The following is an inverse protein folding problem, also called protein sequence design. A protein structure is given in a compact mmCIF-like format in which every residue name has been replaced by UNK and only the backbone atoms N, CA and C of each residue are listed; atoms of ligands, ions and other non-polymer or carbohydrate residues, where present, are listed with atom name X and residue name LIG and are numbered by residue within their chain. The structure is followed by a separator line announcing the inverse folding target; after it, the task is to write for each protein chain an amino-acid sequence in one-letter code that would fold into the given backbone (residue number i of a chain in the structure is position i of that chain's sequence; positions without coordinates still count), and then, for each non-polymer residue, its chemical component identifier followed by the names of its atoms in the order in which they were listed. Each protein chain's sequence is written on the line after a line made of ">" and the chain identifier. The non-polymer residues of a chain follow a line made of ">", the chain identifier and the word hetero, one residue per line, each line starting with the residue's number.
data_IF_195668481705
#
_entry.id   IF_195668481705
#
_cell.length_a   1.000
_cell.length_b   1.000
_cell.length_c   1.000
_cell.angle_alpha   90.00
_cell.angle_beta   90.00
_cell.angle_gamma   90.00
#
_symmetry.space_group_name_H-M   'P 1'
#
loop_
_entity.id
_entity.type
_entity.pdbx_description
1 polymer ?
#
# COMPACT_ATOMS: atom_id res chain seq x y z
N UNK A 1 -10.54 -18.07 -22.78
CA UNK A 1 -10.06 -16.92 -22.43
C UNK A 1 -9.14 -16.53 -23.34
N UNK A 2 -8.89 -15.50 -24.33
CA UNK A 2 -7.99 -15.17 -25.16
C UNK A 2 -6.80 -15.07 -24.62
N UNK A 3 -5.65 -15.38 -24.73
CA UNK A 3 -4.13 -14.93 -24.38
C UNK A 3 -3.90 -13.43 -24.42
N UNK A 4 -3.21 -13.15 -23.12
CA UNK A 4 -3.00 -11.75 -23.18
C UNK A 4 -1.55 -12.05 -24.02
N UNK A 5 -1.95 -10.95 -25.03
CA UNK A 5 -1.10 -10.74 -25.90
C UNK A 5 0.00 -9.55 -25.34
N UNK A 6 1.09 -9.64 -25.39
CA UNK A 6 1.83 -8.25 -24.88
C UNK A 6 2.27 -7.62 -25.71
N UNK A 7 1.84 -6.20 -25.77
CA UNK A 7 2.03 -5.66 -26.80
C UNK A 7 3.87 -5.33 -26.87
N UNK A 8 4.53 -5.72 -28.27
CA UNK A 8 5.83 -4.57 -28.86
C UNK A 8 5.96 -3.69 -28.49
N UNK A 9 7.38 -3.24 -27.60
CA UNK A 9 8.04 -2.05 -28.06
C UNK A 9 7.52 -0.99 -28.55
N UNK A 10 7.58 -1.01 -30.24
CA UNK A 10 7.46 -0.46 -31.25
C UNK A 10 5.45 0.11 -30.98
N UNK A 11 4.84 -0.91 -31.18
CA UNK A 11 3.47 -0.53 -30.70
C UNK A 11 3.11 0.41 -29.53
N UNK A 12 3.78 -0.08 -28.38
CA UNK A 12 3.82 0.94 -27.48
C UNK A 12 4.45 2.35 -27.45
N UNK A 13 4.94 2.42 -28.39
CA UNK A 13 6.01 3.83 -28.86
C UNK A 13 4.87 4.61 -29.53
N UNK A 14 4.41 4.11 -30.85
CA UNK A 14 3.53 4.46 -31.80
C UNK A 14 1.69 4.96 -31.55
N UNK A 15 1.32 3.97 -30.38
CA UNK A 15 0.17 3.91 -29.86
C UNK A 15 -0.11 5.04 -28.76
N UNK A 16 1.44 5.39 -28.19
CA UNK A 16 1.12 5.89 -26.34
C UNK A 16 0.49 5.29 -25.82
N UNK A 17 0.84 3.98 -25.50
CA UNK A 17 0.10 3.21 -24.25
C UNK A 17 0.66 3.67 -23.33
N UNK A 18 1.81 4.26 -22.57
CA UNK A 18 2.24 4.90 -21.95
C UNK A 18 1.26 5.83 -20.62
N UNK A 19 0.63 6.69 -21.75
CA UNK A 19 -0.72 7.55 -21.43
C UNK A 19 -1.39 7.23 -20.85
N UNK A 20 -2.05 6.40 -21.07
CA UNK A 20 -2.77 5.60 -20.69
C UNK A 20 -2.51 5.02 -19.44
N UNK A 21 -1.23 4.91 -18.98
CA UNK A 21 -0.87 4.13 -17.37
C UNK A 21 -0.43 5.31 -16.57
N UNK A 22 -0.81 6.40 -17.10
CA UNK A 22 -0.27 7.91 -16.39
C UNK A 22 1.21 8.09 -16.73
N UNK A 23 2.27 7.97 -17.57
CA UNK A 23 3.05 8.52 -17.99
C UNK A 23 2.68 9.76 -18.90
N UNK A 24 3.63 10.95 -18.95
CA UNK A 24 3.90 11.97 -20.10
C UNK A 24 4.94 11.52 -20.70
N UNK A 25 4.68 12.06 -22.32
CA UNK A 25 6.24 11.72 -23.16
C UNK A 25 7.59 11.99 -23.05
N UNK A 26 7.20 12.93 -21.84
CA UNK A 26 9.12 13.07 -21.42
C UNK A 26 9.44 12.19 -20.14
N UNK A 27 8.22 11.65 -19.54
CA UNK A 27 8.60 10.19 -18.36
C UNK A 27 9.13 9.47 -19.55
N UNK A 28 8.14 9.43 -20.23
CA UNK A 28 8.30 7.76 -21.13
C UNK A 28 9.89 7.87 -22.14
N UNK A 29 10.60 9.18 -22.42
CA UNK A 29 11.50 9.29 -22.72
C UNK A 29 12.58 9.32 -21.47
N UNK A 30 12.47 9.58 -20.29
CA UNK A 30 13.23 9.46 -19.52
C UNK A 30 13.71 7.75 -18.53
N UNK A 31 12.25 7.25 -18.93
CA UNK A 31 12.64 5.23 -19.06
C UNK A 31 13.49 4.96 -20.31
N UNK A 32 13.27 5.28 -21.12
CA UNK A 32 14.03 5.12 -22.08
C UNK A 32 15.57 4.99 -22.02
N UNK A 33 16.08 6.53 -21.60
CA UNK A 33 17.16 6.61 -21.09
C UNK A 33 17.98 6.00 -19.81
N UNK A 34 17.20 5.87 -18.83
CA UNK A 34 17.47 4.81 -17.89
C UNK A 34 17.50 2.89 -18.20
N UNK A 35 17.25 2.72 -19.02
CA UNK A 35 16.92 2.00 -19.69
C UNK A 35 18.52 1.17 -20.74
N UNK A 36 18.23 2.47 -21.26
CA UNK A 36 19.58 2.40 -22.25
C UNK A 36 18.71 1.69 -23.57
N UNK A 37 17.30 1.50 -23.14
CA UNK A 37 16.42 1.12 -24.68
C UNK A 37 14.77 0.96 -24.54
N UNK A 38 14.18 0.77 -25.87
CA UNK A 38 12.99 0.88 -25.43
C UNK A 38 12.25 -0.35 -23.61
N UNK A 39 11.20 -0.08 -23.07
CA UNK A 39 10.54 -0.89 -21.98
C UNK A 39 9.51 -1.71 -23.05
N UNK A 40 9.49 -2.72 -21.93
CA UNK A 40 8.22 -3.68 -22.03
C UNK A 40 7.03 -3.32 -21.77
N UNK A 41 5.94 -3.62 -22.03
CA UNK A 41 4.79 -3.26 -21.39
C UNK A 41 5.07 -3.53 -19.69
N UNK A 42 5.03 -4.51 -19.44
CA UNK A 42 5.43 -4.84 -17.76
C UNK A 42 6.57 -3.49 -17.29
N UNK A 43 7.55 -2.87 -17.65
CA UNK A 43 8.52 -2.49 -17.44
C UNK A 43 7.86 -1.17 -17.29
N UNK A 44 7.30 -0.17 -18.41
CA UNK A 44 6.27 1.02 -18.51
C UNK A 44 5.06 0.83 -17.08
N UNK A 45 4.18 -0.63 -16.97
CA UNK A 45 3.43 -0.08 -15.74
C UNK A 45 4.69 -0.18 -14.19
N UNK A 46 5.70 -0.62 -14.21
CA UNK A 46 6.36 -0.91 -13.30
C UNK A 46 6.62 0.94 -12.74
N UNK A 47 7.02 1.55 -14.23
CA UNK A 47 7.46 2.95 -13.85
C UNK A 47 6.93 3.67 -13.56
N UNK A 48 5.40 3.61 -14.35
CA UNK A 48 4.32 4.19 -14.24
C UNK A 48 3.42 4.66 -13.02
N UNK A 49 3.33 3.15 -12.31
CA UNK A 49 3.02 3.01 -10.74
C UNK A 49 3.86 4.04 -10.10
N UNK A 50 5.47 3.68 -9.59
CA UNK A 50 6.29 4.41 -9.08
C UNK A 50 6.79 5.58 -9.27
N UNK A 51 6.39 6.27 -10.03
CA UNK A 51 6.57 7.92 -10.68
C UNK A 51 4.79 8.50 -10.13
N UNK A 52 4.16 7.53 -10.18
CA UNK A 52 2.56 8.48 -9.55
C UNK A 52 2.58 9.45 -8.40
N UNK A 53 1.95 10.21 -8.35
CA UNK A 53 2.05 11.61 -7.20
C UNK A 53 1.47 10.54 -5.40
N UNK A 54 1.21 9.12 -6.06
CA UNK A 54 0.65 8.16 -4.73
C UNK A 54 1.99 7.82 -4.33
N UNK A 55 2.51 7.42 -4.99
CA UNK A 55 3.75 6.38 -5.05
C UNK A 55 5.33 7.52 -4.81
N UNK A 56 5.37 8.39 -5.33
CA UNK A 56 6.76 8.91 -5.59
C UNK A 56 6.49 10.68 -4.71
N UNK A 57 5.18 10.95 -4.40
CA UNK A 57 5.28 12.45 -3.33
C UNK A 57 6.17 13.50 -4.10
N UNK A 58 5.52 13.63 -5.79
CA UNK A 58 6.62 14.47 -6.71
C UNK A 58 6.36 15.54 -6.19
N UNK A 59 5.32 16.20 -5.82
CA UNK A 59 4.46 17.48 -5.82
C UNK A 59 4.37 17.57 -4.21
N UNK A 60 4.35 16.70 -3.26
CA UNK A 60 4.08 17.30 -1.85
C UNK A 60 5.94 17.13 -1.06
N UNK A 61 6.76 16.17 -1.71
CA UNK A 61 8.17 15.92 -1.03
C UNK A 61 8.69 17.21 -0.66
N UNK A 62 9.02 18.15 -1.65
CA UNK A 62 9.55 19.38 -1.17
C UNK A 62 9.34 19.97 0.08
N UNK A 63 7.48 19.81 0.27
CA UNK A 63 7.39 21.30 1.18
C UNK A 63 7.47 20.16 2.69
N UNK A 64 7.32 18.42 2.42
CA UNK A 64 7.42 17.41 3.57
C UNK A 64 8.98 18.16 4.02
N UNK A 65 9.95 17.71 3.58
CA UNK A 65 11.51 18.14 4.11
C UNK A 65 11.88 18.98 5.00
N UNK A 66 10.62 19.83 5.08
CA UNK A 66 10.69 21.43 5.73
C UNK A 66 10.23 20.80 7.39
N UNK A 67 9.85 20.12 7.72
CA UNK A 67 9.53 19.47 9.11
C UNK A 67 10.58 18.91 9.93
N UNK A 68 10.43 19.34 10.78
CA UNK A 68 11.79 18.53 11.90
C UNK A 68 11.18 17.41 12.09
N UNK A 69 12.43 16.39 11.83
CA UNK A 69 12.46 15.12 11.51
C UNK A 69 13.10 14.34 12.91
N UNK A 70 13.74 15.23 14.00
CA UNK A 70 14.80 14.53 15.19
C UNK A 70 14.27 14.97 16.51
N UNK A 71 14.43 14.24 17.17
CA UNK A 71 13.54 14.73 18.47
C UNK A 71 14.77 13.44 19.78
N UNK A 72 14.77 13.41 20.93
CA UNK A 72 15.60 12.88 21.83
C UNK A 72 15.26 11.17 21.64
N UNK A 73 13.84 11.23 21.83
CA UNK A 73 13.08 10.11 21.88
C UNK A 73 12.44 9.75 20.35
N UNK A 74 13.20 10.23 19.19
CA UNK A 74 12.88 9.67 17.97
C UNK A 74 13.75 8.39 17.44
N UNK A 75 13.26 7.07 17.69
CA UNK A 75 14.39 5.93 17.21
C UNK A 75 14.43 5.97 15.64
N UNK A 76 12.76 5.78 15.01
CA UNK A 76 12.98 6.11 13.92
C UNK A 76 12.12 7.18 13.11
N UNK A 77 12.93 8.13 12.07
CA UNK A 77 11.90 8.88 11.49
C UNK A 77 11.37 8.65 10.18
N UNK A 78 10.71 9.86 9.34
CA UNK A 78 10.43 9.88 7.86
C UNK A 78 11.53 8.66 7.35
N UNK A 79 11.27 8.35 6.34
CA UNK A 79 11.79 7.06 5.66
C UNK A 79 12.19 5.79 5.31
N UNK A 80 10.90 5.10 7.07
CA UNK A 80 10.63 3.59 6.70
C UNK A 80 9.30 3.82 6.94
N UNK A 81 8.69 2.73 7.28
CA UNK A 81 6.83 2.11 7.32
C UNK A 81 6.67 2.68 7.88
N UNK A 82 6.80 3.46 9.59
CA UNK A 82 6.04 3.94 10.60
C UNK A 82 7.26 4.60 11.36
N UNK A 83 7.13 5.42 12.11
CA UNK A 83 7.68 6.35 13.14
C UNK A 83 7.51 5.42 14.54
N UNK A 84 8.60 5.56 15.11
CA UNK A 84 8.76 4.59 16.39
C UNK A 84 9.20 5.70 17.29
N UNK A 85 8.97 5.58 18.27
CA UNK A 85 9.68 6.75 19.72
C UNK A 85 9.65 6.18 20.97
N UNK A 86 10.37 5.94 21.56
CA UNK A 86 11.24 5.98 22.69
C UNK A 86 9.93 5.77 23.88
N UNK A 87 9.67 5.10 24.65
CA UNK A 87 8.78 5.55 25.76
C UNK A 87 8.71 4.79 27.51
N UNK A 88 10.36 4.48 27.14
CA UNK A 88 11.30 4.42 28.34
C UNK A 88 11.65 3.07 28.79
N UNK A 89 11.88 2.22 29.52
CA UNK A 89 11.88 0.85 29.82
C UNK A 89 12.26 -0.16 28.76
N UNK A 90 12.94 0.19 27.49
CA UNK A 90 13.55 -0.56 26.32
C UNK A 90 12.47 -0.66 25.58
N UNK A 91 11.22 0.02 25.55
CA UNK A 91 10.25 -0.02 24.81
C UNK A 91 9.59 0.97 23.55
N UNK A 92 9.57 0.93 22.71
CA UNK A 92 8.83 2.43 21.80
C UNK A 92 7.14 2.03 21.60
N UNK A 93 6.99 3.04 21.26
CA UNK A 93 5.19 3.21 20.22
C UNK A 93 5.54 2.79 18.74
N UNK A 94 5.08 2.34 18.14
CA UNK A 94 5.09 2.18 16.19
C UNK A 94 3.97 3.14 15.97
N UNK A 95 3.81 4.27 15.29
CA UNK A 95 2.89 4.76 15.10
C UNK A 95 2.88 4.99 13.00
N UNK A 96 1.81 5.03 12.25
CA UNK A 96 1.31 5.59 11.50
C UNK A 96 -0.22 5.89 11.44
N UNK A 97 -0.50 6.95 10.05
CA UNK A 97 -1.57 6.92 9.66
C UNK A 97 -1.67 7.30 7.67
N UNK A 98 -2.72 6.59 7.75
CA UNK A 98 -3.08 6.32 6.21
C UNK A 98 -4.26 6.86 5.69
N UNK A 99 -4.72 7.41 4.49
CA UNK A 99 -5.87 7.41 3.90
C UNK A 99 -6.46 6.72 3.06
N UNK A 100 -7.73 6.46 2.90
CA UNK A 100 -8.43 5.34 1.93
C UNK A 100 -9.65 5.98 0.99
N UNK A 101 -9.53 7.74 0.94
CA UNK A 101 -10.38 8.56 0.84
C UNK A 101 -11.21 8.15 -0.75
N UNK A 102 -10.66 7.81 -1.70
CA UNK A 102 -10.67 7.62 -3.00
C UNK A 102 -11.56 6.02 -3.20
N UNK A 103 -11.25 4.94 -2.84
CA UNK A 103 -11.67 3.49 -2.43
C UNK A 103 -12.81 3.23 -1.45
N UNK A 104 -12.81 4.70 -0.79
CA UNK A 104 -14.25 4.82 0.48
C UNK A 104 -15.35 5.73 -0.28
N UNK A 105 -14.97 6.51 -1.11
CA UNK A 105 -15.89 7.08 -2.12
C UNK A 105 -16.85 6.24 -2.79
N UNK A 106 -16.04 5.66 -3.08
CA UNK A 106 -16.50 4.46 -4.66
C UNK A 106 -17.22 3.18 -3.65
N UNK A 107 -16.85 2.38 -2.93
CA UNK A 107 -17.80 1.01 -1.90
C UNK A 107 -17.04 1.89 -0.36
N UNK A 108 -17.49 2.36 0.66
CA UNK A 108 -17.19 2.69 1.45
C UNK A 108 -17.09 1.77 2.74
N UNK A 109 -17.62 0.55 2.21
CA UNK A 109 -17.20 -0.42 3.50
C UNK A 109 -15.14 -1.23 3.29
N UNK A 110 -15.41 -1.60 2.06
CA UNK A 110 -14.34 -1.85 1.29
C UNK A 110 -13.10 -1.10 1.71
N UNK A 111 -13.33 0.06 1.22
CA UNK A 111 -12.42 1.44 1.14
C UNK A 111 -11.81 1.29 2.30
N UNK A 112 -12.73 1.41 3.31
CA UNK A 112 -12.48 1.67 4.56
C UNK A 112 -11.69 0.52 5.13
N UNK A 113 -12.35 -1.04 5.03
CA UNK A 113 -11.72 -1.98 5.47
C UNK A 113 -10.14 -2.16 5.28
N UNK A 114 -9.87 -1.72 4.05
CA UNK A 114 -8.66 -2.15 3.27
C UNK A 114 -7.46 -1.14 3.85
N UNK A 115 -8.12 0.32 3.82
CA UNK A 115 -7.26 1.25 4.65
C UNK A 115 -6.88 0.74 5.75
N UNK A 116 -7.36 -0.31 7.04
CA UNK A 116 -7.45 -0.44 8.26
C UNK A 116 -6.55 -1.83 8.34
N UNK A 117 -6.67 -2.67 7.25
CA UNK A 117 -5.32 -3.42 7.05
C UNK A 117 -4.23 -3.52 6.25
N UNK A 118 -4.14 -2.30 5.85
CA UNK A 118 -3.01 -1.95 5.51
C UNK A 118 -2.30 -0.92 6.45
N UNK A 119 -2.69 0.03 7.20
CA UNK A 119 -2.50 0.39 8.12
C UNK A 119 -1.68 -0.33 9.59
N UNK A 120 -2.57 -1.50 9.50
CA UNK A 120 -1.94 -2.57 10.76
C UNK A 120 -0.87 -3.46 9.72
N UNK A 121 -0.72 -3.70 8.54
CA UNK A 121 0.75 -4.12 7.77
C UNK A 121 1.89 -3.64 8.24
N UNK A 122 1.46 -1.95 7.89
CA UNK A 122 2.62 -0.96 8.41
C UNK A 122 3.59 -1.28 9.48
N UNK A 123 2.27 -1.34 10.91
CA UNK A 123 3.22 -1.32 12.28
C UNK A 123 3.77 -3.05 11.93
N UNK A 124 3.36 -4.06 11.52
CA UNK A 124 3.56 -4.95 11.64
C UNK A 124 4.80 -5.66 11.05
N UNK A 125 5.34 -4.76 9.68
CA UNK A 125 6.29 -4.61 9.24
C UNK A 125 8.10 -3.81 9.84
N UNK A 126 7.19 -3.28 11.09
CA UNK A 126 8.60 -2.62 11.70
C UNK A 126 8.47 -3.55 13.18
N UNK A 127 7.57 -4.46 13.03
CA UNK A 127 7.82 -5.90 13.81
C UNK A 127 7.12 -5.61 15.44
N UNK A 128 6.66 -4.35 15.07
CA UNK A 128 5.60 -3.90 16.73
C UNK A 128 4.27 -4.24 16.45
N UNK A 129 3.54 -5.35 17.52
CA UNK A 129 2.58 -5.36 17.83
C UNK A 129 1.18 -4.31 17.99
N UNK A 130 0.32 -4.24 17.00
CA UNK A 130 -0.76 -3.67 17.19
C UNK A 130 -1.43 -3.72 18.14
N UNK A 131 -1.63 -2.57 18.71
CA UNK A 131 -2.74 -2.54 20.19
C UNK A 131 -3.84 -1.97 20.24
N UNK A 132 -4.15 -1.19 19.21
CA UNK A 132 -5.20 0.19 19.06
C UNK A 132 -4.93 0.85 17.66
N UNK A 133 -6.61 1.04 17.38
CA UNK A 133 -6.68 1.97 16.02
C UNK A 133 -7.57 3.20 16.35
N UNK A 134 -7.04 4.16 15.22
CA UNK A 134 -7.73 5.51 15.31
C UNK A 134 -8.25 5.98 14.25
N UNK A 135 -9.48 6.88 14.16
CA UNK A 135 -10.14 7.51 12.96
C UNK A 135 -9.68 8.75 12.64
N UNK A 136 -9.63 9.19 11.83
CA UNK A 136 -9.98 10.32 11.50
C UNK A 136 -10.93 11.00 9.74
N UNK A 137 -12.50 10.99 10.51
CA UNK A 137 -12.99 11.21 9.43
C UNK A 137 -13.55 12.76 9.03
N UNK A 138 -13.91 12.71 7.39
CA UNK A 138 -14.83 13.85 7.54
C UNK A 138 -15.27 13.19 6.14
N UNK A 139 -16.61 13.50 6.33
CA UNK A 139 -18.32 13.65 5.40
C UNK A 139 -18.84 14.44 5.26
N UNK A 140 -19.85 14.63 3.94
CA UNK A 140 -20.61 15.89 3.37
C UNK A 140 -21.60 15.73 4.88
N UNK A 141 -22.57 16.78 4.41
CA UNK A 141 -24.07 17.10 5.43
C UNK A 141 -24.85 15.96 5.29
N UNK A 142 -25.08 15.35 6.71
CA UNK A 142 -26.17 14.09 6.79
C UNK A 142 -27.44 14.34 6.00
N UNK A 143 -27.66 15.25 6.07
CA UNK A 143 -28.98 15.68 5.13
C UNK A 143 -29.35 15.05 4.11
N UNK A 144 -28.27 14.41 3.17
CA UNK A 144 -28.44 13.77 2.05
C UNK A 144 -27.95 12.56 2.12
N UNK A 145 -28.59 11.64 1.34
CA UNK A 145 -28.86 10.03 1.02
C UNK A 145 -27.27 9.54 1.10
N UNK A 146 -26.62 10.31 0.34
CA UNK A 146 -25.06 9.83 -0.11
C UNK A 146 -24.01 9.71 1.04
N UNK A 147 -24.01 10.68 1.70
CA UNK A 147 -23.45 10.87 2.78
C UNK A 147 -23.54 9.81 4.21
N UNK A 148 -24.65 10.02 4.21
CA UNK A 148 -25.61 9.03 5.16
C UNK A 148 -24.84 7.35 4.36
N UNK A 149 -24.70 6.68 3.54
CA UNK A 149 -24.71 5.56 3.21
C UNK A 149 -23.20 5.93 3.54
N UNK A 150 -22.02 6.64 3.13
CA UNK A 150 -20.91 6.97 3.34
C UNK A 150 -20.40 6.55 4.81
N UNK A 151 -20.99 7.36 5.30
CA UNK A 151 -20.41 7.51 7.20
C UNK A 151 -20.68 5.57 7.15
N UNK A 152 -22.24 5.25 7.01
CA UNK A 152 -22.77 3.75 7.51
C UNK A 152 -21.60 3.24 7.09
N UNK A 153 -21.14 2.91 5.76
CA UNK A 153 -19.96 2.05 5.04
C UNK A 153 -19.06 2.50 5.79
N UNK A 154 -18.08 3.62 6.27
CA UNK A 154 -16.74 3.55 6.72
C UNK A 154 -16.62 3.16 7.89
N UNK A 155 -17.55 3.18 8.73
CA UNK A 155 -17.86 3.16 10.05
C UNK A 155 -18.10 1.58 10.04
N UNK A 156 -18.76 0.88 8.96
CA UNK A 156 -18.90 -0.45 9.26
C UNK A 156 -17.74 -1.97 8.79
N UNK A 157 -17.15 -0.59 7.81
CA UNK A 157 -15.57 -1.43 7.48
C UNK A 157 -14.64 -1.47 8.21
N UNK A 158 -14.47 0.26 9.22
CA UNK A 158 -13.48 -0.02 10.12
C UNK A 158 -13.71 -1.32 11.44
N UNK A 159 -15.06 -1.03 11.78
CA UNK A 159 -15.34 -2.04 12.63
C UNK A 159 -15.34 -3.54 12.15
N UNK A 160 -15.67 -3.83 11.03
CA UNK A 160 -15.35 -5.07 10.68
C UNK A 160 -14.26 -5.31 10.52
N UNK A 161 -13.09 -4.95 9.92
CA UNK A 161 -11.75 -5.44 9.55
C UNK A 161 -10.89 -5.60 11.10
N UNK A 162 -11.14 -4.22 11.99
CA UNK A 162 -10.48 -4.69 13.34
C UNK A 162 -11.16 -4.79 14.17
N UNK A 163 -12.47 -5.69 14.62
CA UNK A 163 -12.93 -6.20 15.30
C UNK A 163 -12.73 -7.78 15.13
N UNK A 164 -12.80 -8.22 13.69
CA UNK A 164 -11.97 -9.48 13.00
C UNK A 164 -10.53 -10.11 13.02
N UNK A 165 -9.75 -9.23 13.31
CA UNK A 165 -8.69 -8.96 13.43
C UNK A 165 -8.27 -9.14 15.11
N UNK A 166 -8.73 -8.40 16.23
CA UNK A 166 -8.96 -8.20 17.11
C UNK A 166 -7.96 -6.84 17.62
N UNK A 167 -7.94 -5.56 17.25
CA UNK A 167 -7.77 -4.57 17.28
C UNK A 167 -8.80 -3.74 17.92
N UNK A 168 -8.94 -3.08 18.81
CA UNK A 168 -9.90 -1.97 19.09
C UNK A 168 -9.28 -0.32 18.39
N UNK A 169 -10.47 0.01 18.26
CA UNK A 169 -10.79 0.78 17.63
C UNK A 169 -11.21 2.26 18.87
N UNK A 170 -10.25 3.32 19.81
CA UNK A 170 -10.43 3.42 21.22
C UNK A 170 -10.57 4.32 20.80
N UNK A 171 -10.26 5.75 20.10
CA UNK A 171 -10.24 7.17 19.56
C UNK A 171 -9.94 7.34 18.40
N UNK A 172 -10.80 8.80 17.98
CA UNK A 172 -10.75 9.43 16.71
C UNK A 172 -11.75 10.27 16.39
N UNK A 173 -11.48 10.61 15.31
CA UNK A 173 -12.35 12.41 15.14
C UNK A 173 -13.52 11.76 14.20
N UNK A 174 -14.42 12.87 13.87
CA UNK A 174 -15.47 13.13 13.05
C UNK A 174 -16.02 14.70 12.59
N UNK A 175 -16.13 15.13 11.66
CA UNK A 175 -16.48 16.26 11.12
C UNK A 175 -17.58 16.10 9.89
N UNK A 176 -18.46 17.14 9.74
CA UNK A 176 -19.41 17.08 8.95
C UNK A 176 -19.13 18.52 7.91
N UNK A 177 -19.03 18.26 6.99
CA UNK A 177 -19.05 20.33 6.22
C UNK A 177 -19.24 20.01 4.59
N UNK A 178 -19.86 20.54 4.12
CA UNK A 178 -20.72 20.68 2.63
C UNK A 178 -19.86 20.38 1.87
N UNK A 179 -18.31 20.81 2.01
CA UNK A 179 -16.89 20.63 0.94
C UNK A 179 -16.33 19.29 1.13
N UNK A 180 -17.33 17.87 1.83
CA UNK A 180 -16.06 16.68 1.88
C UNK A 180 -17.82 16.01 1.23
N UNK A 181 -18.91 16.43 0.54
CA UNK A 181 -20.02 16.05 -0.21
C UNK A 181 -19.07 15.31 -1.38
N UNK A 182 -19.37 13.87 -1.64
CA UNK A 182 -19.48 12.82 -2.17
C UNK A 182 -17.92 12.65 -2.17
N UNK A 183 -17.10 13.36 -1.69
CA UNK A 183 -15.46 13.01 -1.36
C UNK A 183 -14.98 13.37 -0.13
N UNK A 184 -15.42 12.14 0.74
CA UNK A 184 -15.11 11.64 1.91
C UNK A 184 -13.61 12.15 2.61
N UNK A 185 -13.08 12.13 3.74
CA UNK A 185 -11.77 11.64 3.91
C UNK A 185 -11.78 10.93 5.20
N UNK A 186 -11.50 9.55 4.51
CA UNK A 186 -11.02 8.31 5.28
C UNK A 186 -9.70 8.04 6.00
N UNK A 187 -9.38 8.53 7.01
CA UNK A 187 -7.58 8.61 7.53
C UNK A 187 -7.89 6.99 8.76
N UNK A 188 -6.78 6.19 8.66
CA UNK A 188 -6.50 5.12 9.72
C UNK A 188 -5.31 5.72 10.25
N UNK A 189 -6.24 5.22 11.76
CA UNK A 189 -3.90 5.44 12.04
C UNK A 189 -4.18 4.01 12.80
N UNK A 190 -2.42 3.34 13.22
CA UNK A 190 -2.26 2.38 14.02
C UNK A 190 -1.63 2.48 14.67
N UNK A 191 -0.84 1.91 15.84
CA UNK A 191 -0.45 2.14 17.52
C UNK A 191 -0.16 0.72 17.81
N UNK A 192 1.52 0.63 17.64
CA UNK A 192 1.61 -0.75 18.10
C UNK A 192 2.81 -0.42 19.16
N UNK A 193 3.48 -1.88 20.09
CA UNK A 193 4.39 -1.56 20.84
C UNK A 193 5.26 -2.76 20.22
N UNK A 194 6.44 -2.26 20.95
CA UNK A 194 7.54 -2.94 20.41
C UNK A 194 8.87 -2.94 21.64
N UNK A 195 9.19 -4.00 21.63
CA UNK A 195 10.99 -3.61 22.59
C UNK A 195 11.69 -3.18 21.22
N UNK A 196 13.05 -2.05 22.09
CA UNK A 196 14.13 -1.79 21.45
C UNK A 196 14.97 -2.67 20.19
N UNK A 197 15.09 -3.78 20.64
CA UNK A 197 16.32 -4.97 19.93
C UNK A 197 15.23 -5.39 19.14
N UNK A 198 14.00 -5.29 18.94
CA UNK A 198 13.44 -5.85 18.12
C UNK A 198 12.72 -5.31 16.68
N UNK A 199 12.92 -3.91 16.91
CA UNK A 199 13.06 -3.10 15.59
C UNK A 199 13.33 -3.62 13.90
N UNK A 200 12.47 -3.62 13.60
CA UNK A 200 12.94 -4.26 12.22
C UNK A 200 13.03 -2.50 11.08
N UNK A 201 14.09 -2.79 9.94
CA UNK A 201 13.72 -1.77 9.42
C UNK A 201 13.52 -2.34 7.58
N UNK A 202 12.60 -1.35 6.65
CA UNK A 202 12.36 -2.26 5.44
C UNK A 202 13.70 -2.60 4.29
N UNK A 203 14.99 -2.44 4.80
CA UNK A 203 16.21 -3.00 4.33
C UNK A 203 16.47 -4.65 4.22
N UNK A 204 16.28 -5.19 2.94
CA UNK A 204 17.06 -6.34 2.71
C UNK A 204 18.70 -6.19 2.34
N UNK A 205 19.74 -6.88 3.36
CA UNK A 205 20.54 -7.19 2.76
C UNK A 205 21.97 -8.34 2.56
N UNK A 206 22.53 -8.27 2.11
CA UNK A 206 23.29 -9.98 1.61
C UNK A 206 22.91 -10.09 0.18
N UNK A 207 23.43 -11.52 -0.17
CA UNK A 207 23.50 -11.99 -1.69
C UNK A 207 22.96 -13.67 -1.92
N UNK A 208 22.17 -14.22 -2.01
CA UNK A 208 22.17 -15.40 -2.01
C UNK A 208 20.53 -15.98 -0.99
N UNK A 209 19.97 -14.84 -0.45
CA UNK A 209 18.89 -14.97 -0.18
C UNK A 209 17.65 -14.70 -0.78
N UNK A 210 17.02 -15.84 -0.10
CA UNK A 210 15.67 -16.04 -0.60
C UNK A 210 14.31 -15.21 -0.39
N UNK A 211 13.74 -14.87 -1.77
CA UNK A 211 12.54 -14.36 -1.16
C UNK A 211 11.34 -14.88 -1.73
N UNK A 212 10.79 -14.42 -0.25
CA UNK A 212 9.57 -15.58 0.48
C UNK A 212 8.03 -14.17 0.17
N UNK A 213 7.22 -15.15 -0.85
CA UNK A 213 5.82 -14.33 -0.72
C UNK A 213 4.99 -15.19 0.06
N UNK A 214 4.37 -13.75 1.26
CA UNK A 214 3.18 -14.68 2.53
C UNK A 214 2.15 -14.14 1.94
N UNK A 215 1.23 -14.78 2.37
CA UNK A 215 -0.49 -14.23 2.22
C UNK A 215 -1.52 -14.73 1.13
N UNK A 216 -2.00 -13.84 0.84
CA UNK A 216 -3.24 -14.32 -0.18
C UNK A 216 -2.51 -14.55 -1.46
N UNK A 217 -3.42 -15.46 -2.41
CA UNK A 217 -3.10 -15.32 -3.50
C UNK A 217 -3.25 -14.11 -4.94
N UNK A 218 -1.81 -13.60 -5.58
CA UNK A 218 -2.53 -12.40 -6.37
C UNK A 218 -3.62 -12.74 -7.50
N UNK A 219 -4.48 -12.01 -7.33
CA UNK A 219 -5.76 -11.52 -8.11
C UNK A 219 -5.47 -10.22 -9.13
N UNK A 220 -6.43 -9.93 -10.20
CA UNK A 220 -6.73 -8.40 -10.44
C UNK A 220 -6.90 -7.58 -9.90
N UNK A 221 -6.86 -7.36 -8.32
CA UNK A 221 -7.48 -6.38 -7.29
C UNK A 221 -6.34 -5.20 -7.71
N UNK A 222 -7.26 -3.88 -8.01
CA UNK A 222 -6.84 -2.45 -7.61
C UNK A 222 -5.14 -2.25 -8.89
N UNK A 223 -5.93 -3.04 -9.70
CA UNK A 223 -4.48 -2.65 -10.97
C UNK A 223 -5.00 -1.18 -11.60
N UNK A 224 -4.08 -0.40 -11.48
CA UNK A 224 -4.09 1.10 -11.53
C UNK A 224 -4.77 2.08 -10.13
N UNK A 225 -4.86 1.20 -8.86
CA UNK A 225 -5.04 2.25 -7.86
C UNK A 225 -4.36 3.03 -7.67
N UNK A 226 -3.22 3.25 -7.26
CA UNK A 226 -2.40 4.15 -7.24
C UNK A 226 -2.41 5.20 -8.25
N UNK A 227 -2.73 5.17 -9.49
CA UNK A 227 -3.09 6.35 -10.27
C UNK A 227 -4.39 6.37 -9.95
N UNK A 228 -5.19 5.84 -9.84
CA UNK A 228 -6.36 6.41 -9.69
C UNK A 228 -7.06 7.13 -8.58
N UNK A 229 -6.29 6.97 -7.58
CA UNK A 229 -5.71 7.66 -5.83
C UNK A 229 -5.56 9.02 -6.38
N UNK A 230 -5.06 9.30 -7.72
CA UNK A 230 -4.49 10.42 -8.06
C UNK A 230 -5.63 11.41 -9.40
N UNK A 231 -6.85 10.89 -9.36
CA UNK A 231 -7.57 11.25 -10.47
C UNK A 231 -9.11 11.87 -9.71
N UNK A 232 -9.22 13.21 -10.42
CA UNK A 232 -11.10 13.40 -9.43
C UNK A 232 -12.17 12.40 -9.67
N UNK A 233 -12.99 12.50 -8.46
CA UNK A 233 -14.20 12.01 -8.63
C UNK A 233 -15.33 12.33 -9.36
N UNK A 234 -15.31 11.57 -10.27
CA UNK A 234 -16.52 11.83 -11.69
C UNK A 234 -17.95 10.87 -11.31
N UNK A 235 -18.78 11.32 -11.63
CA UNK A 235 -19.72 10.23 -12.06
C UNK A 235 -19.68 9.11 -12.80
N UNK A 236 -18.57 8.78 -13.78
CA UNK A 236 -18.23 7.47 -14.20
C UNK A 236 -17.48 6.57 -12.91
N UNK A 237 -16.85 6.85 -11.83
CA UNK A 237 -16.14 6.18 -11.04
C UNK A 237 -17.37 5.17 -10.09
N UNK A 238 -18.54 5.20 -10.51
CA UNK A 238 -19.55 4.10 -9.58
C UNK A 238 -19.08 2.93 -11.41
N UNK A 239 -18.59 2.89 -12.39
CA UNK A 239 -18.44 1.96 -12.84
C UNK A 239 -17.02 1.05 -12.47
N UNK A 240 -16.20 1.95 -11.66
CA UNK A 240 -15.02 1.19 -10.89
C UNK A 240 -15.01 0.42 -9.97
N UNK A 241 -16.28 0.36 -9.43
CA UNK A 241 -16.51 -0.69 -8.35
C UNK A 241 -15.65 -2.04 -8.35
N UNK A 242 -15.82 -2.15 -9.45
CA UNK A 242 -15.62 -4.03 -9.74
C UNK A 242 -14.13 -4.16 -9.42
N UNK A 243 -13.31 -2.80 -9.43
CA UNK A 243 -11.68 -2.74 -8.65
C UNK A 243 -11.40 -2.37 -7.50
N UNK A 244 -12.42 -2.13 -6.72
CA UNK A 244 -12.35 -1.85 -5.34
C UNK A 244 -11.83 -2.84 -4.64
N UNK A 245 -10.47 -3.06 -3.96
CA UNK A 245 -10.23 -4.35 -2.80
C UNK A 245 -10.60 -4.80 -2.25
N UNK A 246 -10.72 -6.05 -1.53
CA UNK A 246 -11.40 -6.72 -0.79
C UNK A 246 -10.91 -7.07 0.40
N UNK A 247 -10.84 -6.38 1.54
CA UNK A 247 -9.67 -6.98 2.76
C UNK A 247 -10.48 -8.31 3.32
N UNK A 248 -9.31 -9.03 3.20
CA UNK A 248 -10.16 -10.68 4.45
C UNK A 248 -8.95 -10.47 5.63
N UNK A 249 -10.26 -9.48 7.01
CA UNK A 249 -9.35 -9.56 8.19
C UNK A 249 -9.12 -11.10 8.84
N UNK A 250 -10.00 -12.01 8.63
CA UNK A 250 -9.02 -13.42 8.86
C UNK A 250 -7.92 -13.98 8.68
N UNK A 251 -7.51 -13.51 7.25
CA UNK A 251 -6.27 -14.18 6.82
C UNK A 251 -5.08 -13.03 7.40
N UNK A 252 -6.09 -11.45 7.39
CA UNK A 252 -4.70 -10.53 8.33
C UNK A 252 -4.23 -11.05 9.41
N UNK A 253 -5.31 -11.60 9.71
CA UNK A 253 -4.80 -12.07 10.89
C UNK A 253 -3.64 -13.20 11.65
N UNK A 254 -4.28 -13.78 10.86
CA UNK A 254 -3.02 -15.28 10.64
C UNK A 254 -1.45 -14.70 9.98
N UNK A 255 -1.67 -13.68 8.73
CA UNK A 255 -0.89 -13.27 8.61
C UNK A 255 0.40 -12.29 9.64
N UNK A 256 -0.43 -11.24 10.74
CA UNK A 256 -0.32 -11.08 11.03
C UNK A 256 0.61 -11.80 12.33
N UNK A 257 0.26 -12.47 13.01
CA UNK A 257 1.03 -13.62 13.95
C UNK A 257 2.04 -14.17 13.56
N UNK A 258 1.91 -14.99 12.08
CA UNK A 258 3.11 -15.16 11.26
C UNK A 258 4.26 -14.48 11.04
N UNK A 259 3.71 -12.93 10.93
CA UNK A 259 5.10 -11.92 10.51
C UNK A 259 5.64 -12.05 11.82
N UNK A 260 5.06 -11.64 13.03
CA UNK A 260 5.21 -11.41 14.43
C UNK A 260 6.34 -12.40 14.70
N UNK A 261 5.98 -13.44 14.33
CA UNK A 261 6.61 -15.20 14.76
C UNK A 261 8.47 -14.86 14.13
N UNK A 262 7.58 -14.67 12.85
CA UNK A 262 9.03 -14.42 11.44
C UNK A 262 10.12 -13.75 11.86
N UNK A 263 9.63 -12.96 12.65
CA UNK A 263 10.89 -11.42 13.12
C UNK A 263 11.32 -11.69 14.17
N UNK A 264 10.93 -13.13 14.91
CA UNK A 264 12.27 -13.53 15.64
C UNK A 264 12.95 -14.63 15.47
N UNK A 265 13.33 -14.84 14.19
CA UNK A 265 14.05 -15.58 13.67
C UNK A 265 15.78 -14.83 13.04
N UNK A 266 16.26 -15.47 13.47
CA UNK A 266 17.97 -14.53 13.49
C UNK A 266 18.08 -14.51 11.53
N UNK A 267 17.76 -15.77 10.75
CA UNK A 267 17.32 -15.39 9.49
C UNK A 267 16.89 -14.72 8.30
N UNK A 268 15.36 -13.70 9.19
CA UNK A 268 14.84 -12.97 8.65
C UNK A 268 15.89 -12.09 8.29
N UNK A 269 16.18 -11.22 7.07
CA UNK A 269 17.01 -10.04 6.92
C UNK A 269 16.12 -8.70 6.29
N UNK A 270 14.70 -9.21 5.78
CA UNK A 270 14.05 -8.22 5.48
C UNK A 270 12.86 -8.45 5.22
N UNK A 271 11.84 -7.73 6.01
CA UNK A 271 10.41 -7.62 5.95
C UNK A 271 9.67 -6.53 4.96
N UNK A 272 9.33 -6.14 4.26
CA UNK A 272 7.77 -5.49 3.74
C UNK A 272 6.80 -5.82 3.20
N UNK A 273 5.81 -4.97 3.66
CA UNK A 273 4.10 -5.34 3.53
C UNK A 273 4.10 -5.24 1.60
N UNK A 274 2.56 -5.70 1.12
CA UNK A 274 2.42 -5.04 -0.15
C UNK A 274 1.28 -4.66 -0.34
N UNK A 275 1.38 -3.22 -0.72
CA UNK A 275 0.32 -2.38 -0.69
C UNK A 275 0.68 -2.01 -1.82
N UNK A 276 0.50 -0.12 -2.03
CA UNK A 276 0.10 0.16 -3.57
C UNK A 276 1.51 0.02 -4.52
N UNK A 277 0.99 -0.55 -5.62
CA UNK A 277 1.99 -1.28 -6.87
C UNK A 277 2.63 -1.95 -6.39
N UNK A 278 2.18 -2.91 -5.18
CA UNK A 278 1.94 -4.70 -4.77
C UNK A 278 3.62 -4.77 -4.96
N UNK A 279 3.71 -6.24 -5.64
CA UNK A 279 5.31 -6.17 -5.48
C UNK A 279 6.28 -5.43 -6.19
N UNK A 280 5.71 -4.67 -7.05
CA UNK A 280 7.04 -3.47 -7.45
C UNK A 280 7.42 -2.40 -6.28
N UNK A 281 6.37 -2.18 -5.32
CA UNK A 281 7.14 -1.51 -4.31
C UNK A 281 7.79 -2.14 -3.50
N UNK A 282 6.85 -3.03 -2.91
CA UNK A 282 7.51 -4.15 -1.92
C UNK A 282 9.01 -4.66 -2.22
N UNK A 283 9.38 -4.86 -3.44
CA UNK A 283 10.37 -5.67 -3.79
C UNK A 283 11.79 -4.38 -4.30
N UNK A 284 11.38 -3.43 -4.66
CA UNK A 284 12.10 -2.37 -5.56
C UNK A 284 12.63 -1.62 -4.05
N UNK A 285 12.00 -1.09 -3.49
CA UNK A 285 11.82 -0.33 -2.03
C UNK A 285 13.23 -1.13 -1.20
N UNK A 286 12.66 -2.12 -1.14
CA UNK A 286 13.51 -2.80 -0.03
C UNK A 286 14.72 -3.03 -0.56
N UNK A 287 14.87 -3.79 -2.12
CA UNK A 287 16.28 -3.54 -2.37
C UNK A 287 17.03 -2.37 -2.71
N UNK A 288 16.22 -1.51 -2.82
CA UNK A 288 17.36 -0.64 -3.12
C UNK A 288 17.56 0.27 -1.97
N UNK A 289 16.81 -0.05 -0.62
CA UNK A 289 17.39 0.47 0.44
C UNK A 289 18.48 -0.58 1.26
N UNK A 290 18.69 -1.72 0.57
CA UNK A 290 19.40 -2.53 0.89
C UNK A 290 20.96 -2.59 -0.57
N UNK A 291 20.58 -1.55 -0.83
CA UNK A 291 21.82 -1.48 -1.69
C UNK A 291 21.93 -2.66 -3.08
N UNK A 292 20.58 -3.54 -3.18
CA UNK A 292 21.13 -5.06 -3.71
C UNK A 292 19.88 -4.76 -4.75
N UNK A 293 20.26 -5.83 -5.68
CA UNK A 293 19.14 -5.92 -6.14
C UNK A 293 18.29 -7.52 -6.24
N UNK A 294 16.83 -7.36 -6.88
CA UNK A 294 15.94 -8.89 -6.60
C UNK A 294 15.74 -9.10 -7.90
N UNK A 295 15.85 -10.68 -8.41
CA UNK A 295 15.43 -11.64 -8.78
C UNK A 295 13.93 -12.00 -8.60
N UNK A 296 13.31 -11.69 -9.18
CA UNK A 296 11.66 -12.66 -9.45
C UNK A 296 11.10 -13.64 -10.16
N UNK A 297 10.80 -14.29 -9.99
CA UNK A 297 10.64 -15.80 -10.33
C UNK A 297 9.02 -15.52 -11.02
N UNK A 298 8.55 -14.97 -11.65
CA UNK A 298 7.24 -14.56 -11.96
C UNK A 298 6.48 -15.89 -11.75
N UNK A 299 6.56 -16.81 -12.14
CA UNK A 299 6.07 -18.27 -12.46
C UNK A 299 5.75 -19.19 -11.19
N UNK A 300 6.59 -18.43 -10.12
CA UNK A 300 6.24 -18.72 -8.84
C UNK A 300 5.57 -17.78 -7.64
N UNK A 301 4.56 -16.84 -8.31
CA UNK A 301 3.75 -16.13 -7.42
C UNK A 301 2.99 -16.98 -7.46
N UNK A 302 2.37 -16.98 -5.82
CA UNK A 302 0.57 -17.14 -6.32
C UNK A 302 -0.43 -16.96 -6.62
N UNK A 303 -1.20 -17.23 -7.77
CA UNK A 303 -2.26 -16.42 -8.61
C UNK A 303 -3.50 -17.04 -8.10
N UNK A 304 -4.56 -16.12 -8.05
CA UNK A 304 -6.00 -16.78 -7.32
C UNK A 304 -6.77 -17.22 -9.10
N UNK A 305 -5.88 -16.77 -9.84
CA UNK A 305 -6.70 -16.97 -11.37
C UNK A 305 -5.81 -17.38 -12.23
N UNK A 306 -5.94 -18.04 -14.01
CA UNK A 306 -4.94 -18.29 -14.81
C UNK A 306 -5.29 -16.98 -15.57
N UNK A 307 -3.78 -17.01 -16.35
CA UNK A 307 -3.61 -15.75 -17.52
C UNK A 307 -3.33 -14.87 -16.69
N UNK A 308 -3.16 -14.59 -15.32
CA UNK A 308 -2.96 -13.07 -15.32
C UNK A 308 -1.26 -13.10 -15.78
N UNK A 309 -1.42 -11.81 -16.22
CA UNK A 309 -0.05 -11.51 -17.38
C UNK A 309 1.13 -10.75 -16.12
N UNK A 310 2.21 -10.85 -16.69
CA UNK A 310 3.42 -10.10 -15.53
C UNK A 310 3.19 -8.76 -14.96
N UNK A 311 2.58 -8.03 -15.95
CA UNK A 311 2.37 -6.71 -15.97
C UNK A 311 0.24 -6.36 -14.44
N UNK A 312 -0.25 -7.42 -14.59
CA UNK A 312 -0.72 -7.70 -13.39
C UNK A 312 -0.47 -8.08 -12.38
N UNK A 313 0.34 -9.13 -12.13
CA UNK A 313 1.07 -9.80 -11.46
C UNK A 313 1.55 -8.73 -10.26
N UNK A 314 2.67 -7.70 -11.44
CA UNK A 314 3.35 -6.67 -10.58
C UNK A 314 2.92 -5.59 -9.92
N UNK A 315 1.73 -5.37 -10.29
CA UNK A 315 0.82 -4.41 -9.93
C UNK A 315 -0.09 -4.50 -9.22
N UNK A 316 -0.81 -5.45 -8.99
CA UNK A 316 -1.80 -5.93 -8.03
C UNK A 316 -1.58 -5.45 -7.17
N UNK A 317 -2.91 -5.19 -6.29
CA UNK A 317 -3.01 -4.86 -5.33
C UNK A 317 -4.06 -5.67 -4.05
N UNK A 318 -3.93 -6.86 -5.05
CA UNK A 318 -4.61 -7.72 -3.95
C UNK A 318 -3.90 -7.57 -1.72
N UNK A 319 -4.53 -7.62 -1.08
CA UNK A 319 -4.73 -7.24 0.07
C UNK A 319 -4.09 -8.65 0.78
N UNK A 320 -3.63 -8.45 2.29
CA UNK A 320 -2.99 -9.54 3.09
C UNK A 320 -2.00 -9.94 2.33
N UNK A 321 -0.82 -9.21 2.03
CA UNK A 321 0.19 -10.07 1.70
C UNK A 321 1.65 -9.53 2.35
N UNK A 322 2.23 -10.04 2.09
CA UNK A 322 4.01 -9.66 2.64
C UNK A 322 5.06 -10.47 2.02
N UNK A 323 6.24 -9.87 1.79
CA UNK A 323 7.19 -9.66 1.07
C UNK A 323 8.69 -10.05 1.99
N UNK A 324 9.19 -10.95 2.35
CA UNK A 324 10.17 -11.88 3.54
C UNK A 324 11.40 -11.93 2.42
N UNK A 325 12.67 -11.70 3.54
CA UNK A 325 13.65 -12.07 2.87
C UNK A 325 14.31 -12.65 3.77
N UNK A 326 15.33 -13.81 3.31
CA UNK A 326 15.74 -14.70 4.53
C UNK A 326 16.79 -15.91 3.47
#
# INVERSE_FOLDING_TARGET
>A
MSKFIEPSAEEIKLEKLYQDMGLSDKEYDKVCEILGREPNFTEIGIFSVMWSEHCSYKHSKPFLTQFPTSGSHVLMGPGEGAGVVDIGDEQAVVFKVESHNHPSAVEPYQGAATGVGGIIRDIVSIGARPINLLNSLRFGELSEKQNRRLLRGVVAGIGGYGNCIGIPTTAGEIEFDDRYDGNPLVNAMCVGIIDHDMVQKGTAKGVGNSVIYVGLKTGRDGIHGATFASEELSEDSESKRPSVQIGDPFVGKKLMEATLEAITFDELVGIQDMGAAGLTSSSSEMAAKGGSGLHLQLEKVPTREQGISPYEMMLSETQERMLLVG
#
